data_IF_440894584146
#
_entry.id   IF_440894584146
#
_cell.length_a   1.000
_cell.length_b   1.000
_cell.length_c   1.000
_cell.angle_alpha   90.00
_cell.angle_beta   90.00
_cell.angle_gamma   90.00
#
_symmetry.space_group_name_H-M   'P 1'
#
loop_
_entity.id
_entity.type
_entity.pdbx_description
1 polymer ?
#
# COMPACT_ATOMS: atom_id res chain seq x y z
N UNK A 1 -17.78 -0.39 18.47
CA UNK A 1 -16.06 -0.14 17.21
C UNK A 1 -15.14 -1.32 17.21
N UNK A 2 -14.78 -0.97 18.59
CA UNK A 2 -13.69 -1.51 19.46
C UNK A 2 -13.69 -2.86 19.07
N UNK A 3 -14.33 -3.35 19.50
CA UNK A 3 -14.68 -5.21 19.07
C UNK A 3 -13.75 -5.22 17.56
N UNK A 4 -15.01 -4.69 16.72
CA UNK A 4 -14.89 -4.65 15.33
C UNK A 4 -13.06 -4.68 15.02
N UNK A 5 -12.70 -3.59 15.17
CA UNK A 5 -11.50 -3.09 14.84
C UNK A 5 -10.45 -4.18 15.66
N UNK A 6 -10.20 -4.31 16.40
CA UNK A 6 -9.72 -5.80 17.21
C UNK A 6 -9.61 -6.82 16.21
N UNK A 7 -10.77 -7.43 15.95
CA UNK A 7 -10.95 -8.28 14.81
C UNK A 7 -10.39 -8.39 13.74
N UNK A 8 -10.80 -7.19 12.99
CA UNK A 8 -10.23 -7.14 11.98
C UNK A 8 -8.97 -6.83 11.53
N UNK A 9 -8.11 -6.04 12.52
CA UNK A 9 -6.60 -6.04 12.84
C UNK A 9 -5.87 -7.14 12.96
N UNK A 10 -6.44 -8.01 14.01
CA UNK A 10 -5.39 -9.12 14.78
C UNK A 10 -6.25 -10.58 13.59
N UNK A 11 -6.69 -10.25 12.60
CA UNK A 11 -6.94 -11.37 11.71
C UNK A 11 -5.74 -11.43 10.53
N UNK A 12 -4.96 -10.22 10.79
CA UNK A 12 -4.45 -10.22 9.65
C UNK A 12 -3.13 -10.65 9.78
N UNK A 13 -2.54 -11.45 10.89
CA UNK A 13 -1.35 -11.99 10.78
C UNK A 13 0.11 -11.30 11.36
N UNK A 14 0.25 -10.18 10.53
CA UNK A 14 1.41 -9.43 10.19
C UNK A 14 1.29 -7.79 10.80
N UNK A 15 2.45 -7.33 11.70
CA UNK A 15 1.42 -5.87 11.80
C UNK A 15 1.82 -4.98 10.60
N UNK A 16 0.38 -4.11 11.11
CA UNK A 16 -0.10 -3.21 9.63
C UNK A 16 0.17 -1.78 10.15
N UNK A 17 0.72 -1.36 8.79
CA UNK A 17 0.21 0.36 9.39
C UNK A 17 -0.82 0.74 8.91
N UNK A 18 -1.20 2.06 10.25
CA UNK A 18 -2.21 2.55 10.56
C UNK A 18 -3.06 2.58 9.07
N UNK A 19 -2.86 3.30 7.76
CA UNK A 19 -3.13 3.07 6.94
C UNK A 19 -3.71 1.90 6.54
N UNK A 20 -2.85 0.82 6.15
CA UNK A 20 -3.38 -0.38 5.56
C UNK A 20 -4.09 -1.35 6.63
N UNK A 21 -3.82 -1.28 8.21
CA UNK A 21 -5.06 -1.14 9.34
C UNK A 21 -6.52 -0.32 9.20
N UNK A 22 -6.48 0.75 8.92
CA UNK A 22 -8.02 1.16 8.67
C UNK A 22 -8.52 0.97 6.99
N UNK A 23 -7.79 0.56 6.01
CA UNK A 23 -7.86 0.03 5.00
C UNK A 23 -8.77 -1.59 5.51
N UNK A 24 -7.99 -2.06 6.07
CA UNK A 24 -8.58 -3.57 6.24
C UNK A 24 -9.87 -3.77 7.10
N UNK A 25 -9.88 -2.88 8.17
CA UNK A 25 -11.31 -2.93 8.47
C UNK A 25 -12.64 -2.12 7.68
N UNK A 26 -12.15 -1.23 6.83
CA UNK A 26 -13.43 -0.86 5.97
C UNK A 26 -13.64 -2.50 5.07
N UNK A 27 -12.43 -3.30 4.70
CA UNK A 27 -12.66 -4.71 3.46
C UNK A 27 -13.45 -5.46 4.54
N UNK A 28 -13.25 -5.23 5.97
CA UNK A 28 -14.01 -6.61 6.42
C UNK A 28 -15.45 -6.07 6.54
N UNK A 29 -15.86 -4.38 7.14
CA UNK A 29 -16.62 -3.89 6.96
C UNK A 29 -17.36 -4.03 5.51
N UNK A 30 -17.17 -4.33 4.42
CA UNK A 30 -17.77 -4.12 2.73
C UNK A 30 -18.01 -5.58 2.08
N UNK A 31 -17.11 -6.29 3.11
CA UNK A 31 -17.49 -7.66 3.00
C UNK A 31 -19.12 -8.45 3.19
N UNK A 32 -19.42 -7.58 4.41
CA UNK A 32 -20.88 -7.52 4.87
C UNK A 32 -20.95 -8.39 6.05
N UNK A 33 -19.70 -8.50 6.54
CA UNK A 33 -19.45 -8.97 8.20
C UNK A 33 -21.07 -8.68 9.25
N UNK A 34 -21.31 -7.82 9.04
CA UNK A 34 -22.87 -7.26 9.69
C UNK A 34 -24.28 -7.90 8.74
N UNK A 35 -24.55 -8.13 7.86
CA UNK A 35 -25.04 -8.41 7.30
C UNK A 35 -25.64 -9.89 7.46
N UNK A 36 -27.44 -9.99 7.69
CA UNK A 36 -28.48 -11.26 8.18
C UNK A 36 -27.50 -12.29 7.57
N UNK A 37 -27.15 -13.26 8.06
CA UNK A 37 -26.69 -14.62 7.72
C UNK A 37 -24.93 -14.42 7.63
N UNK A 38 -24.50 -13.56 8.25
CA UNK A 38 -23.21 -13.33 8.06
C UNK A 38 -22.60 -14.01 9.12
N UNK A 39 -21.16 -13.94 9.77
CA UNK A 39 -20.14 -14.49 10.65
C UNK A 39 -20.61 -13.92 12.07
N UNK A 40 -21.14 -12.44 11.83
CA UNK A 40 -21.35 -11.58 12.82
C UNK A 40 -20.56 -11.03 13.62
N UNK A 41 -20.72 -10.35 15.14
CA UNK A 41 -20.21 -9.61 16.07
C UNK A 41 -19.92 -10.51 16.85
N UNK A 42 -19.50 -11.42 17.42
CA UNK A 42 -19.83 -11.76 18.67
C UNK A 42 -18.85 -11.21 19.97
N UNK A 43 -19.78 -10.83 21.05
CA UNK A 43 -19.14 -9.93 22.11
C UNK A 43 -18.43 -11.66 23.02
N UNK A 44 -16.88 -10.82 23.04
CA UNK A 44 -16.13 -11.63 24.60
C UNK A 44 -16.67 -11.61 25.80
N UNK A 45 -17.10 -10.44 26.24
CA UNK A 45 -17.88 -10.07 27.65
C UNK A 45 -19.22 -11.09 27.92
N UNK A 46 -20.03 -11.65 26.91
CA UNK A 46 -20.83 -12.11 27.10
C UNK A 46 -20.80 -13.25 27.49
N UNK A 47 -21.46 -14.23 28.21
CA UNK A 47 -21.36 -15.49 28.32
C UNK A 47 -21.99 -16.34 27.21
N UNK A 48 -23.64 -15.93 26.81
CA UNK A 48 -24.09 -16.56 26.04
C UNK A 48 -23.46 -16.06 24.47
N UNK A 49 -23.36 -17.01 23.49
CA UNK A 49 -23.17 -16.36 21.93
C UNK A 49 -23.95 -15.02 21.74
N UNK A 50 -23.38 -14.19 21.92
CA UNK A 50 -24.40 -12.95 21.85
C UNK A 50 -23.64 -11.36 20.63
N UNK A 51 -24.55 -11.84 19.38
CA UNK A 51 -23.65 -10.49 18.37
C UNK A 51 -24.09 -9.31 18.73
N UNK A 52 -23.07 -8.36 19.18
CA UNK A 52 -22.49 -6.89 19.47
C UNK A 52 -22.97 -6.00 18.59
N UNK A 53 -23.78 -6.53 17.42
CA UNK A 53 -24.68 -5.61 16.98
C UNK A 53 -25.80 -5.87 16.69
N UNK A 54 -26.28 -6.81 17.13
CA UNK A 54 -27.83 -7.14 17.49
C UNK A 54 -29.11 -6.24 17.07
N UNK A 55 -28.31 -4.63 18.00
CA UNK A 55 -29.24 -3.62 18.36
C UNK A 55 -29.15 -2.51 16.82
N UNK A 56 -28.50 -3.14 15.81
CA UNK A 56 -28.29 -2.33 14.38
C UNK A 56 -29.59 -3.02 13.96
N UNK A 57 -30.74 -2.44 13.15
CA UNK A 57 -31.98 -2.65 12.02
C UNK A 57 -30.96 -3.28 10.65
N UNK A 58 -31.72 -3.85 10.19
CA UNK A 58 -30.96 -4.21 8.73
C UNK A 58 -31.10 -2.93 7.56
N UNK A 59 -32.23 -2.46 7.83
CA UNK A 59 -31.18 -1.44 6.59
C UNK A 59 -29.73 -0.61 7.24
N UNK A 60 -29.65 -0.17 8.80
CA UNK A 60 -28.77 0.56 8.96
C UNK A 60 -27.32 -0.51 8.98
N UNK A 61 -27.29 -1.95 8.59
CA UNK A 61 -26.16 -2.78 8.65
C UNK A 61 -26.00 -2.83 7.16
N UNK A 62 -27.22 -2.82 6.19
CA UNK A 62 -26.73 -2.52 4.31
C UNK A 62 -26.28 -0.77 4.43
N UNK A 63 -27.32 -0.04 5.14
CA UNK A 63 -25.88 1.34 4.67
C UNK A 63 -24.76 1.46 5.13
N UNK A 64 -24.45 1.15 6.37
CA UNK A 64 -23.12 0.45 6.78
C UNK A 64 -22.41 0.23 5.89
N UNK A 65 -22.59 -1.51 5.28
CA UNK A 65 -22.08 -2.12 4.63
C UNK A 65 -21.53 -0.83 3.12
N UNK A 66 -22.58 -0.64 2.59
CA UNK A 66 -22.59 0.32 0.97
C UNK A 66 -21.54 1.49 1.43
N UNK A 67 -21.80 2.32 2.18
CA UNK A 67 -20.73 2.94 3.19
C UNK A 67 -19.44 2.88 2.75
N UNK A 68 -19.27 1.63 3.84
CA UNK A 68 -17.89 0.94 4.09
C UNK A 68 -17.40 0.34 2.36
N UNK A 69 -18.34 0.10 1.61
CA UNK A 69 -17.47 -0.53 -0.06
C UNK A 69 -17.70 1.24 -0.78
N UNK A 70 -17.67 2.22 -0.18
CA UNK A 70 -17.74 3.48 -1.25
C UNK A 70 -16.28 3.86 -0.72
N UNK A 71 -16.38 3.91 0.94
CA UNK A 71 -14.97 4.28 1.49
C UNK A 71 -13.62 3.86 0.62
N UNK A 72 -13.63 2.30 0.45
CA UNK A 72 -12.68 1.55 -0.04
C UNK A 72 -12.69 1.95 -1.26
N UNK A 73 -13.32 2.47 -2.20
CA UNK A 73 -13.10 2.72 -3.47
C UNK A 73 -12.79 4.24 -3.37
N UNK A 74 -12.63 5.38 -2.15
CA UNK A 74 -12.31 6.27 -2.03
C UNK A 74 -10.32 5.77 -1.61
N UNK A 75 -10.63 5.16 -1.33
CA UNK A 75 -9.18 4.92 -0.49
C UNK A 75 -8.22 4.21 -1.47
N UNK A 76 -8.75 3.19 -2.37
CA UNK A 76 -8.27 2.88 -3.43
C UNK A 76 -7.62 3.37 -4.45
N UNK A 77 -8.46 4.58 -4.58
CA UNK A 77 -8.15 5.82 -5.36
C UNK A 77 -7.19 7.11 -4.85
N UNK A 78 -6.75 6.77 -3.61
CA UNK A 78 -5.91 7.84 -3.11
C UNK A 78 -7.09 9.20 -2.72
N UNK A 79 -7.99 9.16 -2.37
CA UNK A 79 -9.15 9.97 -2.02
C UNK A 79 -9.14 9.17 -0.10
N UNK A 80 -8.72 8.83 0.43
CA UNK A 80 -8.53 8.46 1.46
C UNK A 80 -8.39 9.83 2.61
N UNK A 81 -8.48 11.37 2.20
CA UNK A 81 -9.18 12.45 2.69
C UNK A 81 -10.54 13.25 3.18
N UNK A 82 -11.26 12.15 2.29
CA UNK A 82 -12.78 12.64 1.81
C UNK A 82 -13.10 11.53 3.03
N UNK A 83 -12.60 10.52 3.55
CA UNK A 83 -13.25 9.31 4.30
C UNK A 83 -12.80 10.08 5.48
N UNK A 84 -11.57 10.48 5.68
CA UNK A 84 -11.14 10.81 7.18
C UNK A 84 -11.88 12.47 7.41
N UNK A 85 -12.55 12.84 6.31
CA UNK A 85 -13.47 14.67 6.50
C UNK A 85 -12.24 15.59 6.99
N UNK A 86 -11.20 15.73 6.09
CA UNK A 86 -9.76 16.76 5.74
C UNK A 86 -9.62 16.92 4.19
N UNK A 87 -8.76 17.69 4.40
CA UNK A 87 -8.04 18.50 2.83
C UNK A 87 -7.40 17.62 2.58
N UNK A 88 -7.53 17.85 1.46
CA UNK A 88 -6.27 16.63 0.78
C UNK A 88 -4.67 17.70 1.19
N UNK A 89 -3.90 16.75 1.43
CA UNK A 89 -2.20 16.78 1.93
C UNK A 89 -1.40 17.25 0.24
N UNK A 90 -1.08 18.35 0.57
CA UNK A 90 0.23 18.82 -0.42
C UNK A 90 0.95 17.96 -1.07
N UNK A 91 0.70 17.23 -2.09
CA UNK A 91 2.00 16.43 -3.33
C UNK A 91 3.27 16.53 -2.51
N UNK A 92 3.67 15.29 -2.50
CA UNK A 92 5.05 14.93 -1.57
C UNK A 92 6.04 15.56 -2.52
N UNK A 93 6.77 16.67 -1.76
CA UNK A 93 8.06 17.57 -2.84
C UNK A 93 8.73 16.53 -3.39
N UNK A 94 8.98 14.89 -2.70
CA UNK A 94 10.16 14.64 -3.28
C UNK A 94 9.19 13.19 -4.04
N UNK A 95 9.13 13.10 -5.37
CA UNK A 95 9.14 12.23 -6.27
C UNK A 95 10.26 12.25 -6.32
N UNK A 96 10.75 10.79 -5.64
CA UNK A 96 11.78 9.83 -5.95
C UNK A 96 11.55 9.29 -7.59
N UNK A 97 12.54 10.10 -8.35
CA UNK A 97 12.36 9.19 -9.96
C UNK A 97 12.02 8.24 -9.94
N UNK A 98 10.85 8.32 -10.23
CA UNK A 98 9.89 6.51 -11.22
C UNK A 98 11.60 6.26 -12.16
N UNK A 99 12.13 5.31 -11.59
CA UNK A 99 13.15 4.37 -12.57
C UNK A 99 12.51 4.09 -13.94
N UNK A 100 13.29 5.37 -14.52
CA UNK A 100 13.15 5.11 -16.22
C UNK A 100 13.03 3.50 -16.88
N UNK A 101 11.64 3.11 -17.25
CA UNK A 101 11.61 2.00 -17.31
C UNK A 101 12.67 2.09 -18.52
N UNK A 102 13.80 1.76 -18.40
CA UNK A 102 14.99 1.38 -20.05
C UNK A 102 13.83 0.81 -20.91
N UNK A 103 14.09 1.40 -21.74
CA UNK A 103 13.50 1.41 -23.23
C UNK A 103 13.47 -0.32 -23.30
N UNK A 104 12.34 -0.58 -22.73
CA UNK A 104 12.14 -1.86 -23.76
C UNK A 104 12.57 -2.24 -25.05
N UNK A 105 13.40 -2.92 -25.66
CA UNK A 105 14.03 -3.10 -27.15
C UNK A 105 13.32 -3.31 -27.58
N UNK A 106 12.03 -3.43 -28.45
CA UNK A 106 11.62 -3.77 -29.82
C UNK A 106 12.23 -4.84 -30.41
N UNK A 107 12.22 -6.07 -29.84
CA UNK A 107 12.73 -7.31 -30.82
C UNK A 107 12.07 -7.10 -31.89
N UNK A 108 12.55 -6.28 -33.18
CA UNK A 108 12.37 -6.76 -34.69
C UNK A 108 13.52 -6.65 -34.99
N UNK A 109 13.34 -8.20 -35.69
CA UNK A 109 14.44 -9.00 -36.55
C UNK A 109 15.04 -8.90 -37.54
N UNK A 110 15.87 -9.54 -38.20
CA UNK A 110 16.39 -9.58 -38.91
C UNK A 110 17.83 -8.08 -39.28
N UNK A 111 19.15 -8.73 -39.64
CA UNK A 111 20.01 -7.98 -39.93
C UNK A 111 21.36 -8.35 -39.40
N UNK A 112 22.26 -9.21 -39.92
CA UNK A 112 23.62 -10.05 -40.39
C UNK A 112 24.39 -8.88 -40.14
N UNK A 113 25.30 -9.02 -39.12
CA UNK A 113 26.81 -7.82 -39.48
C UNK A 113 28.08 -8.35 -38.14
N UNK A 114 29.11 -9.51 -38.11
CA UNK A 114 29.97 -9.86 -37.74
C UNK A 114 31.41 -8.27 -38.02
N UNK A 115 31.60 -8.21 -37.03
CA UNK A 115 33.23 -7.99 -37.14
C UNK A 115 33.72 -8.11 -35.65
N UNK A 116 34.94 -8.57 -35.07
CA UNK A 116 35.52 -8.54 -34.23
C UNK A 116 36.43 -7.56 -33.44
N UNK A 117 36.70 -7.60 -32.54
CA UNK A 117 38.12 -6.85 -31.97
C UNK A 117 38.47 -7.14 -30.62
N UNK A 118 39.00 -7.78 -30.58
CA UNK A 118 40.36 -8.01 -29.04
C UNK A 118 41.21 -7.16 -28.82
N UNK A 119 41.46 -7.14 -27.31
CA UNK A 119 42.57 -6.63 -26.97
C UNK A 119 42.89 -5.09 -26.42
N UNK A 120 43.63 -4.19 -25.35
CA UNK A 120 44.57 -4.69 -24.69
C UNK A 120 44.58 -4.22 -23.57
N UNK A 121 45.03 -4.24 -22.06
CA UNK A 121 45.58 -3.73 -21.35
C UNK A 121 46.57 -2.56 -21.47
N UNK A 122 46.51 -1.89 -20.46
CA UNK A 122 47.46 -0.64 -20.75
C UNK A 122 47.67 -0.40 -19.23
N UNK A 123 48.24 -0.89 -17.96
CA UNK A 123 48.85 -0.07 -17.33
C UNK A 123 49.74 0.72 -17.54
N UNK A 124 49.76 2.40 -16.75
CA UNK A 124 51.05 2.87 -16.37
C UNK A 124 50.83 3.56 -15.63
N UNK A 125 51.57 3.55 -14.55
CA UNK A 125 51.84 4.33 -13.52
C UNK A 125 52.86 5.86 -13.46
N UNK A 126 52.92 6.46 -12.84
CA UNK A 126 53.52 7.93 -12.70
C UNK A 126 52.71 9.19 -12.48
N UNK A 127 52.91 9.96 -11.42
CA UNK A 127 53.87 9.97 -10.69
C UNK A 127 54.03 11.76 -10.65
N UNK A 128 53.43 12.59 -10.62
CA UNK A 128 54.24 13.72 -10.21
C UNK A 128 54.39 14.74 -8.77
N UNK A 129 55.56 14.58 -8.01
CA UNK A 129 55.87 15.36 -6.76
C UNK A 129 56.19 16.70 -7.57
N UNK A 130 55.49 17.86 -6.87
CA UNK A 130 55.94 19.10 -7.03
C UNK A 130 55.27 19.23 -5.27
N UNK A 131 57.02 19.81 -4.59
CA UNK A 131 56.86 20.36 -3.28
C UNK A 131 57.13 21.79 -3.62
N UNK A 132 57.29 22.37 -2.79
CA UNK A 132 57.53 23.79 -1.84
C UNK A 132 56.11 24.83 -2.01
N UNK A 133 56.39 25.69 -1.10
CA UNK A 133 56.92 26.07 0.00
C UNK A 133 56.39 26.96 1.13
N UNK A 134 55.97 27.07 2.25
CA UNK A 134 55.75 28.40 3.19
C UNK A 134 55.47 27.62 4.79
N UNK A 135 56.32 26.99 5.96
CA UNK A 135 56.93 28.41 6.22
C UNK A 135 58.15 27.71 7.13
#
# INVERSE_FOLDING_TARGET
>A
MELLVEKCVSSGGTSLSPGDALRRVFECIASGILLPGGPGLYDPCEKEATDASASLTTQERENITASAQHALRLIAFRQIYKVLGMDQLPAPRFTRPRFNPRKRRRTNSTGEGEAGGEKKDKRESDGDLNQEMTD
#
